data_IF_941151397637
#
_entry.id   IF_941151397637
#
_cell.length_a   1.000
_cell.length_b   1.000
_cell.length_c   1.000
_cell.angle_alpha   90.00
_cell.angle_beta   90.00
_cell.angle_gamma   90.00
#
_symmetry.space_group_name_H-M   'P 1'
#
loop_
_entity.id
_entity.type
_entity.pdbx_description
1 polymer ?
#
# COMPACT_ATOMS: atom_id res chain seq x y z
N UNK A 1 -16.90 2.12 -5.31
CA UNK A 1 -16.16 1.96 -4.40
C UNK A 1 -16.63 3.70 -3.92
N UNK A 2 -16.55 4.60 -4.44
CA UNK A 2 -16.87 6.04 -3.83
C UNK A 2 -18.30 6.46 -3.34
N UNK A 3 -19.56 5.89 -4.09
CA UNK A 3 -20.81 5.30 -3.47
C UNK A 3 -20.91 4.57 -2.36
N UNK A 4 -20.35 3.46 -2.29
CA UNK A 4 -19.65 2.98 -0.58
C UNK A 4 -19.72 3.73 0.33
N UNK A 5 -18.40 4.64 0.13
CA UNK A 5 -17.63 5.44 1.71
C UNK A 5 -19.16 6.41 1.67
N UNK A 6 -19.81 7.05 0.61
CA UNK A 6 -20.76 7.61 0.88
C UNK A 6 -22.21 7.17 2.01
N UNK A 7 -22.15 5.98 2.07
CA UNK A 7 -23.34 4.77 2.87
C UNK A 7 -22.88 5.52 4.36
N UNK A 8 -23.71 5.39 5.67
CA UNK A 8 -23.71 5.53 6.72
C UNK A 8 -23.13 4.08 7.10
N UNK A 9 -22.66 4.26 8.30
CA UNK A 9 -22.23 3.05 9.04
C UNK A 9 -22.89 1.66 9.12
N UNK A 10 -24.22 1.87 9.62
CA UNK A 10 -24.70 0.86 9.24
C UNK A 10 -25.51 0.19 8.07
N UNK A 11 -25.31 0.91 6.95
CA UNK A 11 -25.79 0.98 5.90
C UNK A 11 -24.30 -0.09 4.74
N UNK A 12 -23.22 0.62 5.50
CA UNK A 12 -22.32 -0.43 5.11
C UNK A 12 -22.00 -1.67 5.88
N UNK A 13 -22.26 -1.85 7.06
CA UNK A 13 -22.64 -2.86 7.74
C UNK A 13 -23.03 -3.89 6.98
N UNK A 14 -24.18 -3.81 6.60
CA UNK A 14 -25.51 -4.75 5.78
C UNK A 14 -24.70 -4.64 4.50
N UNK A 15 -24.45 -4.23 4.03
CA UNK A 15 -23.61 -4.36 2.75
C UNK A 15 -23.00 -5.18 3.07
N UNK A 16 -21.61 -5.33 3.95
CA UNK A 16 -20.23 -6.16 4.33
C UNK A 16 -21.16 -7.46 4.27
N UNK A 17 -22.12 -7.66 5.75
CA UNK A 17 -22.66 -8.45 5.74
C UNK A 17 -23.79 -9.66 4.82
N UNK A 18 -24.33 -9.34 3.70
CA UNK A 18 -24.89 -9.39 2.53
C UNK A 18 -23.92 -10.08 2.10
N UNK A 19 -22.42 -9.12 1.37
CA UNK A 19 -21.45 -9.49 0.62
C UNK A 19 -20.93 -10.58 1.28
N UNK A 20 -20.91 -10.82 2.54
CA UNK A 20 -20.10 -11.53 3.04
C UNK A 20 -20.09 -13.28 3.03
N UNK A 21 -21.68 -13.29 3.54
CA UNK A 21 -22.75 -13.93 3.41
C UNK A 21 -22.80 -14.53 2.09
N UNK A 22 -22.56 -14.17 0.79
CA UNK A 22 -22.55 -14.60 -0.81
C UNK A 22 -21.37 -15.24 -1.08
N UNK A 23 -20.21 -14.83 -0.36
CA UNK A 23 -19.03 -15.54 -0.54
C UNK A 23 -18.39 -16.23 0.72
N UNK A 24 -19.31 -16.81 1.57
CA UNK A 24 -19.05 -17.57 2.66
C UNK A 24 -17.92 -16.72 3.63
N UNK A 25 -17.84 -16.06 3.55
CA UNK A 25 -16.63 -15.42 4.08
C UNK A 25 -17.12 -15.03 5.48
N UNK A 26 -16.17 -14.55 6.36
CA UNK A 26 -16.59 -13.37 7.56
C UNK A 26 -16.78 -12.28 7.36
N UNK A 27 -18.23 -11.38 7.94
CA UNK A 27 -18.26 -10.07 7.86
C UNK A 27 -17.38 -9.13 8.26
N UNK A 28 -16.23 -9.47 8.80
CA UNK A 28 -14.91 -8.27 9.22
C UNK A 28 -13.69 -8.61 7.72
N UNK A 29 -13.99 -10.23 6.72
CA UNK A 29 -12.97 -10.31 6.20
C UNK A 29 -13.89 -8.83 5.25
N UNK A 30 -15.03 -9.49 4.60
CA UNK A 30 -15.53 -8.39 3.46
C UNK A 30 -15.29 -7.26 3.85
N UNK A 31 -15.31 -6.49 5.15
CA UNK A 31 -14.59 -5.62 5.24
C UNK A 31 -13.57 -5.01 4.55
N UNK A 32 -12.46 -5.33 5.83
CA UNK A 32 -11.10 -5.27 5.34
C UNK A 32 -10.71 -5.56 4.29
N UNK A 33 -11.32 -5.95 3.35
CA UNK A 33 -10.90 -5.99 1.96
C UNK A 33 -11.39 -4.86 1.37
N UNK A 34 -12.29 -4.75 1.31
CA UNK A 34 -13.56 -3.03 0.84
C UNK A 34 -11.95 -2.08 1.17
N UNK A 35 -11.73 -2.11 2.81
CA UNK A 35 -10.39 -1.25 2.62
C UNK A 35 -9.59 -0.80 2.29
N UNK A 36 -9.13 -2.23 2.38
CA UNK A 36 -7.38 -2.88 1.43
C UNK A 36 -7.72 -1.94 -0.01
N UNK A 37 -8.63 -2.75 -0.78
CA UNK A 37 -9.19 -2.09 -1.85
C UNK A 37 -9.17 -0.72 -2.03
N UNK A 38 -10.03 0.08 -1.54
CA UNK A 38 -10.02 1.53 -1.39
C UNK A 38 -8.96 2.27 -1.28
N UNK A 39 -8.60 1.74 -0.48
CA UNK A 39 -6.95 2.25 -0.02
C UNK A 39 -5.98 2.83 -1.03
N UNK A 40 -5.71 1.46 -1.41
CA UNK A 40 -4.60 1.31 -3.04
C UNK A 40 -5.06 1.91 -4.13
N UNK A 41 -6.23 1.68 -4.16
CA UNK A 41 -7.37 2.69 -5.02
C UNK A 41 -7.25 4.04 -5.09
N UNK A 42 -7.04 4.77 -3.72
CA UNK A 42 -6.52 6.09 -3.36
C UNK A 42 -5.16 6.22 -3.75
N UNK A 43 -4.36 5.32 -2.86
CA UNK A 43 -2.96 5.94 -3.14
C UNK A 43 -2.84 5.64 -4.70
N UNK A 44 -3.00 5.07 -5.74
CA UNK A 44 -2.54 4.79 -7.46
C UNK A 44 -3.45 5.80 -8.18
N UNK A 45 -4.72 6.06 -7.43
CA UNK A 45 -5.19 7.74 -8.28
C UNK A 45 -4.57 9.31 -8.39
N UNK A 46 -4.13 9.08 -6.80
CA UNK A 46 -2.96 10.32 -6.71
C UNK A 46 -1.30 10.16 -7.16
N UNK A 47 -1.34 10.92 -8.65
CA UNK A 47 -0.17 10.77 -9.13
C UNK A 47 0.96 11.30 -8.71
N UNK A 48 1.13 12.43 -7.20
CA UNK A 48 2.16 12.56 -6.69
C UNK A 48 2.96 10.99 -5.59
N UNK A 49 1.98 10.33 -5.34
CA UNK A 49 2.41 9.13 -4.62
C UNK A 49 2.19 7.66 -5.75
N UNK A 50 1.72 7.66 -6.71
CA UNK A 50 1.68 6.61 -7.73
C UNK A 50 3.12 6.80 -7.96
N UNK A 51 3.76 7.74 -8.53
CA UNK A 51 5.21 8.15 -9.15
C UNK A 51 6.06 7.69 -7.98
N UNK A 52 5.81 7.56 -6.80
CA UNK A 52 6.89 7.35 -5.71
C UNK A 52 6.78 6.10 -4.86
N UNK A 53 5.71 5.28 -5.33
CA UNK A 53 6.00 3.73 -4.83
C UNK A 53 5.18 2.22 -6.29
N UNK A 54 6.06 1.41 -5.65
CA UNK A 54 5.77 0.27 -6.10
C UNK A 54 4.83 -0.93 -5.02
N UNK A 55 3.48 -1.25 -5.62
CA UNK A 55 2.82 -2.24 -4.85
C UNK A 55 3.67 -3.54 -5.41
N UNK A 56 3.98 -4.15 -3.99
CA UNK A 56 4.56 -5.18 -4.23
C UNK A 56 3.38 -6.70 -3.22
N UNK A 57 4.37 -7.72 -2.96
CA UNK A 57 3.59 -9.09 -1.71
C UNK A 57 2.67 -9.88 -2.20
N UNK A 58 1.83 -9.98 -0.76
CA UNK A 58 1.00 -10.98 -1.07
C UNK A 58 -0.18 -10.69 -1.62
N UNK A 59 -0.53 -9.36 -1.87
CA UNK A 59 -1.71 -8.47 -1.93
C UNK A 59 -1.72 -8.41 -3.34
N UNK A 60 -0.78 -8.07 -3.63
CA UNK A 60 -0.34 -7.80 -5.49
C UNK A 60 -0.63 -9.18 -6.35
N UNK A 61 -0.52 -10.05 -5.64
CA UNK A 61 0.00 -11.41 -6.23
C UNK A 61 -1.58 -11.72 -5.86
N UNK A 62 -2.33 -11.55 -5.48
CA UNK A 62 -3.86 -12.01 -5.00
C UNK A 62 -4.98 -11.15 -5.87
N UNK A 63 -4.61 -9.44 -5.52
CA UNK A 63 -5.61 -8.50 -6.59
C UNK A 63 -5.32 -8.51 -7.82
N UNK A 64 -3.53 -8.25 -8.14
CA UNK A 64 -3.53 -8.19 -10.10
C UNK A 64 -3.42 -9.06 -10.66
N UNK A 65 -2.52 -10.40 -10.02
CA UNK A 65 -2.13 -11.25 -10.62
C UNK A 65 -3.59 -12.70 -10.74
N UNK A 66 -3.60 -12.46 -9.17
CA UNK A 66 -4.79 -13.63 -9.15
C UNK A 66 -3.99 -14.77 -9.39
N UNK A 67 -3.03 -15.10 -8.41
CA UNK A 67 -1.90 -16.09 -8.46
C UNK A 67 -2.11 -16.97 -7.07
N UNK A 68 -2.59 -16.48 -6.42
CA UNK A 68 -3.03 -16.98 -4.77
C UNK A 68 -4.81 -16.51 -4.70
N UNK A 69 -5.47 -17.57 -4.13
CA UNK A 69 -6.77 -17.49 -3.15
C UNK A 69 -6.62 -16.88 -1.57
N UNK A 70 -5.84 -15.97 -1.42
CA UNK A 70 -6.18 -15.89 0.57
C UNK A 70 -6.28 -14.36 0.51
N UNK A 71 -6.92 -14.28 1.55
CA UNK A 71 -6.76 -13.04 2.30
C UNK A 71 -5.48 -12.19 2.83
N UNK A 72 -5.50 -11.13 2.40
CA UNK A 72 -4.47 -10.15 2.66
C UNK A 72 -4.78 -9.07 3.20
N UNK A 73 -4.58 -8.67 4.74
CA UNK A 73 -4.95 -6.95 4.69
C UNK A 73 -3.71 -6.49 4.83
N UNK A 74 -2.72 -7.02 4.60
CA UNK A 74 -1.53 -5.94 4.37
C UNK A 74 -1.21 -4.96 2.72
N UNK A 75 -0.56 -3.95 2.88
CA UNK A 75 -0.66 -3.09 1.87
C UNK A 75 1.06 -2.99 1.80
N UNK A 76 1.86 -3.72 0.99
CA UNK A 76 3.22 -3.69 0.78
C UNK A 76 3.59 -2.91 -0.51
N UNK A 77 4.14 -1.89 0.38
CA UNK A 77 5.01 -0.81 -0.96
C UNK A 77 6.05 -0.57 -0.67
N UNK A 78 7.01 -0.36 -2.19
CA UNK A 78 8.26 0.03 -2.03
C UNK A 78 8.17 1.35 -2.58
N UNK A 79 9.63 2.08 -1.77
CA UNK A 79 9.30 2.95 -2.10
C UNK A 79 10.98 3.56 -3.12
N UNK A 80 10.55 4.46 -4.18
CA UNK A 80 11.07 4.68 -5.48
C UNK A 80 12.45 4.94 -4.76
N UNK A 81 13.89 4.23 -4.77
CA UNK A 81 14.84 4.75 -4.07
C UNK A 81 15.97 6.10 -4.90
N UNK A 82 15.29 5.87 -6.01
CA UNK A 82 15.38 7.23 -6.64
C UNK A 82 15.08 8.25 -6.49
N UNK A 83 14.02 8.31 -5.85
CA UNK A 83 13.88 9.66 -4.72
C UNK A 83 14.86 10.27 -3.96
N UNK A 84 15.81 9.25 -3.16
CA UNK A 84 16.31 9.95 -2.21
C UNK A 84 17.78 9.64 -2.56
N UNK A 85 18.54 9.48 -3.06
CA UNK A 85 19.68 9.28 -3.84
C UNK A 85 19.99 9.04 -5.68
N UNK A 86 21.04 9.81 -6.11
CA UNK A 86 21.84 9.70 -7.08
C UNK A 86 22.31 8.38 -7.48
N UNK A 87 23.07 7.62 -6.18
CA UNK A 87 23.89 6.77 -6.46
C UNK A 87 23.06 5.29 -6.24
N UNK A 88 23.48 4.33 -7.48
CA UNK A 88 22.92 2.98 -7.21
C UNK A 88 22.78 2.34 -6.38
N UNK A 89 21.96 1.57 -5.44
CA UNK A 89 22.36 0.49 -4.29
C UNK A 89 22.62 -0.50 -4.81
N UNK A 90 22.57 -0.47 -5.64
CA UNK A 90 23.31 -2.46 -6.43
C UNK A 90 24.85 -2.06 -7.36
N UNK A 91 25.25 -0.93 -6.98
CA UNK A 91 26.73 -0.71 -7.44
C UNK A 91 27.64 -0.87 -6.33
N UNK A 92 28.87 -1.58 -7.33
CA UNK A 92 29.94 -2.47 -6.69
C UNK A 92 30.71 -1.73 -5.83
N UNK A 93 30.11 -2.20 -4.16
CA UNK A 93 30.89 -1.43 -3.35
C UNK A 93 31.36 -2.92 -2.11
N UNK A 94 32.26 -2.61 -1.39
CA UNK A 94 32.93 -3.69 -0.68
C UNK A 94 32.03 -3.78 0.20
N UNK A 95 31.69 -4.62 1.25
CA UNK A 95 30.44 -5.12 2.19
C UNK A 95 30.43 -3.81 3.37
N UNK A 96 31.20 -3.52 3.60
CA UNK A 96 31.63 -2.45 4.80
C UNK A 96 30.97 -1.04 3.63
N UNK A 97 31.17 -0.63 2.90
CA UNK A 97 30.52 0.58 2.26
C UNK A 97 29.15 0.15 1.72
N UNK A 98 28.34 -0.89 1.30
CA UNK A 98 27.27 -1.28 1.00
C UNK A 98 26.79 -1.25 2.54
N UNK A 99 26.82 -1.61 3.60
CA UNK A 99 26.52 -1.59 5.12
C UNK A 99 26.00 0.41 5.29
N UNK A 100 27.47 0.90 5.61
CA UNK A 100 27.59 2.03 5.56
C UNK A 100 26.15 2.78 4.89
N UNK A 101 26.33 2.60 3.32
CA UNK A 101 25.18 3.29 2.31
C UNK A 101 23.80 2.86 2.81
N UNK A 102 23.38 1.42 2.97
CA UNK A 102 22.27 0.95 3.29
C UNK A 102 21.76 1.88 4.52
N UNK A 103 22.44 1.85 5.82
CA UNK A 103 21.80 2.89 6.72
C UNK A 103 21.64 4.28 6.46
N UNK A 104 22.32 5.33 5.43
CA UNK A 104 22.24 6.47 5.03
C UNK A 104 20.93 6.11 4.19
N UNK A 105 20.46 5.63 3.22
CA UNK A 105 19.32 5.04 2.66
C UNK A 105 17.97 4.87 3.35
N UNK A 106 18.07 4.27 4.96
CA UNK A 106 17.41 4.07 5.73
C UNK A 106 16.81 5.82 6.33
N UNK A 107 18.16 6.20 6.38
CA UNK A 107 17.65 7.58 7.08
C UNK A 107 16.90 8.55 5.99
N UNK A 108 17.31 8.57 4.75
CA UNK A 108 16.80 9.33 3.87
C UNK A 108 15.39 8.85 3.49
N UNK A 109 15.12 7.44 3.46
CA UNK A 109 13.48 7.13 3.24
C UNK A 109 12.94 7.23 4.47
N UNK A 110 13.33 7.50 5.78
CA UNK A 110 12.66 8.07 6.80
C UNK A 110 12.14 9.02 6.86
N UNK A 111 13.15 10.06 6.20
CA UNK A 111 12.93 11.86 6.44
C UNK A 111 12.01 11.69 5.13
N UNK A 112 12.41 11.19 4.01
CA UNK A 112 11.13 11.59 2.90
C UNK A 112 9.67 11.12 2.90
N UNK A 113 9.34 10.15 3.78
CA UNK A 113 8.45 9.56 4.43
C UNK A 113 8.15 10.03 5.04
N UNK A 114 8.26 10.68 6.02
CA UNK A 114 7.74 11.59 7.48
C UNK A 114 8.01 13.08 6.72
N UNK A 115 8.19 13.66 5.76
CA UNK A 115 8.42 14.95 5.72
C UNK A 115 7.15 15.23 3.94
N UNK A 116 7.23 13.87 3.36
CA UNK A 116 6.98 14.14 1.66
C UNK A 116 5.64 13.13 2.07
N UNK A 117 5.75 12.07 1.84
CA UNK A 117 4.51 11.07 1.43
C UNK A 117 3.81 11.24 2.83
N UNK A 118 4.26 10.78 3.77
CA UNK A 118 2.95 10.91 5.08
C UNK A 118 1.97 12.46 4.88
N UNK A 119 2.43 13.37 4.58
CA UNK A 119 1.46 14.55 4.07
C UNK A 119 0.67 14.14 3.03
N UNK A 120 1.30 14.12 1.83
CA UNK A 120 0.57 13.31 0.68
C UNK A 120 -0.82 12.34 0.78
N UNK A 121 -0.25 10.98 1.57
CA UNK A 121 -1.67 9.96 1.94
C UNK A 121 -1.89 10.55 2.92
N UNK A 122 -2.23 11.62 3.97
CA UNK A 122 -2.92 11.94 4.70
C UNK A 122 -4.01 12.86 4.03
N UNK A 123 -3.58 13.66 3.25
CA UNK A 123 -3.88 14.57 1.64
C UNK A 123 -4.93 13.69 1.48
N UNK A 124 -5.52 12.58 1.33
CA UNK A 124 -6.12 11.80 0.10
C UNK A 124 -6.76 10.78 0.74
N UNK A 125 -6.56 9.85 1.90
CA UNK A 125 -7.36 9.02 2.83
C UNK A 125 -8.04 9.92 4.11
#
# INVERSE_FOLDING_TARGET
MKEIIRLSSSQRHELFQETATRRKIKPAIAEKDFWVCWTLARLFEESSISRSVLFKGGTSLSKVFGLIDRFSEDIDLILDWRLLTEEDPEAERSRTQQDKFNLIIIELSRRYIKNQLLPMVKDIL
#
